data_IF_334239016967
#
_entry.id   IF_334239016967
#
_cell.length_a   1.000
_cell.length_b   1.000
_cell.length_c   1.000
_cell.angle_alpha   90.00
_cell.angle_beta   90.00
_cell.angle_gamma   90.00
#
_symmetry.space_group_name_H-M   'P 1'
#
loop_
_entity.id
_entity.type
_entity.pdbx_description
1 polymer ?
#
# COMPACT_ATOMS: atom_id res chain seq x y z
N UNK A 1 -22.54 5.87 -6.39
CA UNK A 1 -22.74 4.69 -4.90
C UNK A 1 -21.11 5.36 -4.42
N UNK A 2 -20.64 5.07 -3.24
CA UNK A 2 -19.24 5.32 -2.91
C UNK A 2 -18.54 4.03 -3.44
N UNK A 3 -17.40 4.34 -3.79
CA UNK A 3 -16.00 3.07 -4.45
C UNK A 3 -16.02 2.12 -4.05
N UNK A 4 -15.45 1.08 -4.83
CA UNK A 4 -15.35 -0.44 -3.94
C UNK A 4 -14.07 -0.07 -3.16
N UNK A 5 -14.07 0.48 -1.43
CA UNK A 5 -12.66 0.99 -1.04
C UNK A 5 -13.10 0.52 0.16
N UNK A 6 -12.12 0.02 1.54
CA UNK A 6 -12.77 0.22 2.65
C UNK A 6 -11.45 -0.01 3.61
N UNK A 7 -11.17 0.01 5.04
CA UNK A 7 -10.48 0.25 5.83
C UNK A 7 -9.66 -0.67 6.27
N UNK A 8 -8.75 -0.82 6.35
CA UNK A 8 -7.05 -2.54 6.13
C UNK A 8 -7.86 -3.26 7.17
N UNK A 9 -8.50 -3.00 7.84
CA UNK A 9 -8.90 -4.30 9.12
C UNK A 9 -10.13 -4.93 9.22
N UNK A 10 -10.35 -4.34 8.08
CA UNK A 10 -12.09 -4.81 6.93
C UNK A 10 -11.39 -6.27 6.71
N UNK A 11 -10.32 -6.32 6.18
CA UNK A 11 -10.04 -7.93 5.08
C UNK A 11 -8.40 -8.28 5.72
N UNK A 12 -7.63 -7.59 6.29
CA UNK A 12 -6.22 -7.61 6.80
C UNK A 12 -5.90 -7.43 8.50
N UNK A 13 -5.45 -8.80 8.94
CA UNK A 13 -5.17 -8.65 10.12
C UNK A 13 -4.11 -7.19 10.74
N UNK A 14 -3.37 -7.07 9.86
CA UNK A 14 -1.88 -6.17 9.46
C UNK A 14 -1.78 -5.92 8.08
N UNK A 15 -1.65 -4.80 8.27
CA UNK A 15 -1.53 -4.40 6.53
C UNK A 15 0.47 -3.76 6.13
N UNK A 16 0.22 -4.36 5.24
CA UNK A 16 1.74 -4.01 4.43
C UNK A 16 2.05 -2.13 4.27
N UNK A 17 1.04 -1.32 4.57
CA UNK A 17 1.48 0.23 4.34
C UNK A 17 1.45 0.89 6.01
N UNK A 18 2.23 1.93 5.60
CA UNK A 18 1.62 3.01 7.13
C UNK A 18 1.77 4.28 6.49
N UNK A 19 0.93 5.43 7.14
CA UNK A 19 -0.20 4.80 8.05
C UNK A 19 -1.25 3.44 7.44
N UNK A 20 -1.64 2.84 7.88
CA UNK A 20 -2.82 2.03 7.79
C UNK A 20 -4.06 2.98 7.21
N UNK A 21 -4.79 2.27 6.27
CA UNK A 21 -6.32 3.03 5.98
C UNK A 21 -7.13 2.61 7.20
N UNK A 22 -7.50 4.31 7.40
CA UNK A 22 -9.07 3.68 8.56
C UNK A 22 -10.19 4.57 8.02
N UNK A 23 -11.14 4.07 8.72
CA UNK A 23 -12.51 4.74 8.09
C UNK A 23 -12.80 5.47 9.34
N UNK A 24 -13.27 6.66 8.79
CA UNK A 24 -13.47 8.11 9.44
C UNK A 24 -15.23 8.00 9.76
N UNK A 25 -15.68 8.75 10.96
CA UNK A 25 -16.72 8.50 11.82
C UNK A 25 -18.11 8.40 11.01
N UNK A 26 -17.61 8.96 10.17
CA UNK A 26 -18.92 9.43 9.00
C UNK A 26 -18.49 8.64 7.26
N UNK A 27 -18.09 7.35 7.54
CA UNK A 27 -17.80 6.13 6.60
C UNK A 27 -17.12 6.53 4.84
N UNK A 28 -15.77 8.12 5.33
CA UNK A 28 -15.08 8.17 4.66
C UNK A 28 -13.88 7.52 4.98
N UNK A 29 -12.70 8.07 4.18
CA UNK A 29 -11.64 7.13 4.08
C UNK A 29 -10.54 8.90 4.02
N UNK A 30 -9.45 9.04 4.72
CA UNK A 30 -8.72 10.53 4.53
C UNK A 30 -7.85 9.93 3.47
N UNK A 31 -8.06 10.53 2.57
CA UNK A 31 -6.87 10.45 0.98
C UNK A 31 -5.72 11.29 1.71
N UNK A 32 -4.46 10.24 1.79
CA UNK A 32 -2.95 10.48 1.73
C UNK A 32 -2.34 11.70 0.84
N UNK A 33 -1.65 12.54 2.05
CA UNK A 33 -1.39 14.08 1.09
C UNK A 33 0.45 13.55 1.11
N UNK A 34 1.02 12.66 1.32
CA UNK A 34 2.51 12.76 1.04
C UNK A 34 2.96 12.07 -0.58
N UNK A 35 4.57 12.51 -1.16
CA UNK A 35 4.35 12.44 -2.41
C UNK A 35 4.35 10.95 -2.53
N UNK A 36 3.93 10.44 -4.32
CA UNK A 36 4.09 9.13 -4.72
C UNK A 36 2.43 8.63 -4.36
N UNK A 37 2.10 7.29 -3.98
CA UNK A 37 1.16 6.93 -3.31
C UNK A 37 0.34 7.43 -2.09
N UNK A 38 1.49 8.32 -1.15
CA UNK A 38 1.42 8.67 -0.13
C UNK A 38 1.34 8.16 1.18
N UNK A 39 2.08 6.77 1.10
CA UNK A 39 1.94 5.68 2.37
C UNK A 39 3.26 5.38 1.94
N UNK A 40 3.75 4.88 3.39
CA UNK A 40 5.30 4.25 3.20
C UNK A 40 5.16 2.51 3.43
N UNK A 41 5.82 1.82 2.84
CA UNK A 41 5.71 0.10 2.85
C UNK A 41 6.26 -0.39 4.45
N UNK A 42 5.85 -0.88 4.65
CA UNK A 42 6.47 -1.88 6.04
C UNK A 42 7.00 -2.81 5.32
N UNK A 43 8.56 -2.65 5.52
CA UNK A 43 9.43 -3.22 4.64
C UNK A 43 9.36 -4.97 5.92
N UNK A 44 9.51 -4.81 6.70
CA UNK A 44 9.53 -6.09 7.78
C UNK A 44 8.32 -6.75 7.95
N UNK A 45 7.65 -5.94 7.56
CA UNK A 45 5.96 -6.75 7.24
C UNK A 45 5.67 -7.63 6.01
N UNK A 46 6.48 -6.55 5.33
CA UNK A 46 5.59 -7.26 3.79
C UNK A 46 6.97 -8.45 3.53
N UNK A 47 8.31 -8.11 4.08
CA UNK A 47 9.38 -9.40 4.00
C UNK A 47 7.95 -10.78 5.25
N UNK A 48 8.29 -10.66 6.22
CA UNK A 48 7.37 -11.78 6.72
C UNK A 48 6.66 -12.34 5.81
N UNK A 49 5.53 -11.63 4.71
CA UNK A 49 4.62 -12.48 4.39
C UNK A 49 4.48 -13.23 2.99
N UNK A 50 6.25 -12.50 2.33
CA UNK A 50 6.30 -13.01 0.99
C UNK A 50 6.79 -14.40 1.61
N UNK A 51 5.85 -14.92 0.24
CA UNK A 51 5.79 -16.14 -0.14
C UNK A 51 7.06 -16.75 -1.16
N UNK A 52 7.25 -15.95 -1.94
CA UNK A 52 8.46 -15.92 -3.27
C UNK A 52 8.86 -14.45 -3.71
N UNK A 53 9.99 -13.82 -4.25
CA UNK A 53 10.93 -13.20 -4.57
C UNK A 53 11.21 -13.46 -6.44
N UNK A 54 11.16 -12.70 -6.75
CA UNK A 54 12.02 -12.86 -7.76
C UNK A 54 12.51 -11.16 -8.52
N UNK A 55 13.97 -11.13 -9.01
CA UNK A 55 14.29 -9.44 -9.40
C UNK A 55 14.76 -9.54 -10.67
N UNK A 56 14.21 -8.78 -11.23
CA UNK A 56 14.68 -8.55 -13.20
C UNK A 56 15.21 -7.17 -13.30
N UNK A 57 16.29 -7.03 -13.74
CA UNK A 57 16.80 -5.83 -13.79
C UNK A 57 16.51 -4.98 -15.18
N UNK A 58 16.13 -3.80 -14.49
CA UNK A 58 15.10 -3.32 -15.99
C UNK A 58 16.65 -3.08 -17.61
N UNK A 59 16.28 -3.67 -18.50
CA UNK A 59 17.18 -3.18 -19.50
C UNK A 59 16.75 -1.67 -19.73
N UNK A 60 17.82 -0.89 -19.76
CA UNK A 60 17.48 0.58 -20.24
C UNK A 60 18.12 0.76 -21.47
N UNK A 61 17.11 0.96 -22.29
CA UNK A 61 16.79 1.14 -24.01
C UNK A 61 16.72 2.68 -24.10
N UNK A 62 17.56 3.18 -24.76
CA UNK A 62 18.11 4.24 -24.65
C UNK A 62 19.55 5.12 -23.80
N UNK A 63 20.59 5.19 -24.51
CA UNK A 63 21.48 5.61 -24.19
C UNK A 63 20.73 6.93 -24.93
N UNK A 64 21.02 8.42 -24.48
CA UNK A 64 21.57 9.47 -25.37
C UNK A 64 23.12 9.60 -26.20
#
# INVERSE_FOLDING_TARGET
LPGDISASKRYFSEDIVEPEFEMNRDGTITVPTQPGIGVEVKMNRLERVTQSRAEFKANRLYSE
#
